data_IF_009522229270
#
_entry.id   IF_009522229270
#
_cell.length_a   1.000
_cell.length_b   1.000
_cell.length_c   1.000
_cell.angle_alpha   90.00
_cell.angle_beta   90.00
_cell.angle_gamma   90.00
#
_symmetry.space_group_name_H-M   'P 1'
#
loop_
_entity.id
_entity.type
_entity.pdbx_description
1 polymer ?
#
# COMPACT_ATOMS: atom_id res chain seq x y z
N UNK A 1 -26.78 9.36 35.74
CA UNK A 1 -25.98 8.34 36.37
C UNK A 1 -25.68 7.94 35.16
N UNK A 2 -24.31 8.29 34.62
CA UNK A 2 -23.41 7.88 33.22
C UNK A 2 -22.79 6.72 33.53
N UNK A 3 -23.40 5.79 33.15
CA UNK A 3 -23.00 4.28 33.28
C UNK A 3 -22.02 4.19 32.14
N UNK A 4 -20.35 4.66 32.90
CA UNK A 4 -19.07 4.33 32.21
C UNK A 4 -19.07 3.02 31.91
N UNK A 5 -19.98 2.46 30.72
CA UNK A 5 -19.49 0.91 29.97
C UNK A 5 -18.22 0.91 30.04
N UNK A 6 -16.86 0.30 30.82
CA UNK A 6 -15.91 -0.18 30.58
C UNK A 6 -15.77 -0.84 29.57
N UNK A 7 -15.54 -1.21 28.60
CA UNK A 7 -15.33 -2.39 27.38
C UNK A 7 -14.04 -2.53 27.90
N UNK A 8 -14.06 -4.30 27.87
CA UNK A 8 -13.15 -5.33 28.32
C UNK A 8 -12.34 -5.05 27.64
N UNK A 9 -10.99 -5.22 27.87
CA UNK A 9 -9.30 -5.13 26.85
C UNK A 9 -9.89 -6.37 26.13
N UNK A 10 -9.89 -7.20 26.36
CA UNK A 10 -10.54 -8.43 24.75
C UNK A 10 -11.24 -7.99 24.16
N UNK A 11 -12.33 -7.25 24.18
CA UNK A 11 -13.38 -6.55 23.31
C UNK A 11 -12.64 -5.87 22.49
N UNK A 12 -11.37 -5.50 22.49
CA UNK A 12 -11.19 -4.40 21.60
C UNK A 12 -9.59 -5.07 20.64
N UNK A 13 -9.14 -6.06 21.31
CA UNK A 13 -7.93 -6.77 20.49
C UNK A 13 -8.39 -7.21 19.75
N UNK A 14 -9.55 -8.36 19.46
CA UNK A 14 -10.13 -9.31 18.56
C UNK A 14 -10.04 -8.49 17.21
N UNK A 15 -10.96 -7.12 17.22
CA UNK A 15 -11.05 -6.80 15.69
C UNK A 15 -9.63 -6.08 15.25
N UNK A 16 -8.79 -5.73 15.74
CA UNK A 16 -7.87 -5.54 15.82
C UNK A 16 -6.34 -6.68 15.20
N UNK A 17 -6.64 -7.86 15.67
CA UNK A 17 -5.97 -9.07 15.49
C UNK A 17 -6.85 -9.32 13.99
N UNK A 18 -8.54 -9.44 13.63
CA UNK A 18 -8.57 -9.62 12.61
C UNK A 18 -8.60 -8.52 11.23
N UNK A 19 -8.32 -6.98 11.92
CA UNK A 19 -7.30 -6.32 10.92
C UNK A 19 -6.45 -6.24 10.44
N UNK A 20 -5.44 -7.35 11.28
CA UNK A 20 -3.67 -7.66 10.96
C UNK A 20 -4.12 -8.72 10.46
N UNK A 21 -5.00 -9.93 10.22
CA UNK A 21 -5.19 -11.13 9.84
C UNK A 21 -5.76 -10.58 8.07
N UNK A 22 -6.62 -9.99 8.00
CA UNK A 22 -6.88 -9.40 6.67
C UNK A 22 -5.59 -8.74 5.78
N UNK A 23 -5.14 -7.75 6.46
CA UNK A 23 -4.05 -7.04 5.92
C UNK A 23 -3.01 -8.10 5.14
N UNK A 24 -2.73 -9.49 6.51
CA UNK A 24 -1.69 -9.97 5.92
C UNK A 24 -2.00 -10.70 5.05
N UNK A 25 -3.61 -11.51 4.98
CA UNK A 25 -3.77 -12.25 3.89
C UNK A 25 -3.72 -11.40 2.44
N UNK A 26 -4.11 -10.62 2.37
CA UNK A 26 -4.98 -9.75 1.03
C UNK A 26 -3.51 -8.90 0.38
N UNK A 27 -3.06 -8.34 1.35
CA UNK A 27 -1.77 -7.78 0.54
C UNK A 27 -0.32 -8.21 0.93
N UNK A 28 -0.05 -8.53 2.28
CA UNK A 28 1.02 -9.31 2.52
C UNK A 28 1.32 -10.77 1.71
N UNK A 29 0.60 -11.30 1.66
CA UNK A 29 0.62 -12.80 1.43
C UNK A 29 0.11 -12.52 -0.53
N UNK A 30 -1.10 -12.36 -0.51
CA UNK A 30 -1.62 -12.34 -2.06
C UNK A 30 -1.20 -11.62 -2.58
N UNK A 31 -0.38 -10.29 -2.63
CA UNK A 31 0.43 -9.45 -3.71
C UNK A 31 1.88 -10.40 -3.18
N UNK A 32 2.30 -9.55 -2.28
CA UNK A 32 3.75 -9.72 -2.08
C UNK A 32 4.53 -10.91 -1.98
N UNK A 33 3.53 -12.31 -1.83
CA UNK A 33 4.07 -13.71 -1.88
C UNK A 33 4.42 -14.17 -3.47
N UNK A 34 3.89 -13.27 -4.18
CA UNK A 34 4.05 -13.44 -5.28
C UNK A 34 5.11 -13.57 -5.97
N UNK A 35 5.98 -12.19 -5.53
CA UNK A 35 7.24 -11.22 -5.95
C UNK A 35 8.50 -12.87 -5.55
N UNK A 36 8.46 -13.68 -4.70
CA UNK A 36 9.58 -14.78 -4.62
C UNK A 36 9.04 -16.01 -5.70
N UNK A 37 7.84 -15.97 -5.88
CA UNK A 37 7.24 -17.39 -6.99
C UNK A 37 7.71 -17.01 -8.23
N UNK A 38 8.26 -15.89 -8.39
CA UNK A 38 8.54 -15.56 -10.21
C UNK A 38 9.36 -16.45 -10.45
N UNK A 39 10.52 -15.94 -9.84
CA UNK A 39 11.81 -17.02 -10.45
C UNK A 39 11.76 -19.00 -10.80
N UNK A 40 10.91 -19.22 -9.60
CA UNK A 40 10.41 -20.36 -10.08
C UNK A 40 9.46 -20.89 -10.56
N UNK A 41 8.85 -19.95 -10.79
CA UNK A 41 7.48 -19.97 -11.83
C UNK A 41 7.84 -20.45 -13.46
N UNK A 42 8.97 -18.99 -13.89
CA UNK A 42 9.71 -19.39 -15.29
C UNK A 42 10.38 -20.63 -15.27
N UNK A 43 11.42 -21.33 -14.11
CA UNK A 43 12.27 -21.77 -14.21
C UNK A 43 11.47 -23.51 -14.20
N UNK A 44 10.16 -23.59 -13.55
CA UNK A 44 9.35 -25.02 -13.90
C UNK A 44 9.07 -24.90 -15.14
N UNK A 45 8.66 -23.55 -16.07
CA UNK A 45 7.98 -23.54 -17.09
C UNK A 45 6.63 -23.43 -17.32
N UNK A 46 6.05 -23.32 -15.57
CA UNK A 46 4.41 -23.13 -15.56
C UNK A 46 3.89 -22.18 -16.67
N UNK A 47 4.91 -20.89 -17.07
CA UNK A 47 4.76 -19.73 -18.10
C UNK A 47 6.04 -19.25 -18.30
N UNK A 48 5.88 -18.65 -19.18
CA UNK A 48 6.85 -17.70 -20.06
C UNK A 48 7.36 -17.10 -19.49
N UNK A 49 8.59 -16.01 -19.27
CA UNK A 49 8.87 -14.92 -18.92
C UNK A 49 8.08 -13.94 -18.41
N UNK A 50 7.57 -13.73 -20.10
CA UNK A 50 6.61 -12.46 -19.81
C UNK A 50 5.18 -12.65 -19.69
N UNK A 51 4.55 -14.28 -19.73
CA UNK A 51 3.30 -13.97 -18.88
C UNK A 51 3.47 -13.78 -17.29
N UNK A 52 4.47 -14.56 -16.63
CA UNK A 52 4.01 -14.54 -15.51
C UNK A 52 4.81 -13.11 -14.76
N UNK A 53 5.11 -12.01 -15.34
CA UNK A 53 5.15 -10.24 -14.62
C UNK A 53 3.79 -9.74 -15.46
N UNK A 54 3.18 -10.56 -16.36
CA UNK A 54 1.86 -9.63 -16.65
C UNK A 54 0.76 -10.13 -15.71
N UNK A 55 1.05 -11.39 -15.16
CA UNK A 55 0.36 -12.24 -13.93
C UNK A 55 0.84 -11.34 -12.54
N UNK A 56 1.60 -10.40 -12.12
CA UNK A 56 2.43 -9.62 -11.33
C UNK A 56 1.66 -7.86 -11.42
N UNK A 57 1.16 -7.73 -12.72
CA UNK A 57 0.25 -6.68 -12.87
C UNK A 57 -1.25 -6.70 -13.16
N UNK A 58 -1.52 -8.23 -13.02
CA UNK A 58 -3.38 -8.55 -13.09
C UNK A 58 -3.87 -8.14 -11.67
N UNK A 59 -2.78 -8.64 -10.53
CA UNK A 59 -2.84 -8.02 -9.06
C UNK A 59 -3.01 -6.46 -8.78
N UNK A 60 -2.24 -5.75 -9.39
CA UNK A 60 -2.57 -3.96 -9.17
C UNK A 60 -3.77 -4.00 -9.64
N UNK A 61 -3.97 -4.22 -11.12
CA UNK A 61 -5.43 -3.65 -11.43
C UNK A 61 -6.62 -4.07 -10.97
N UNK A 62 -6.53 -5.67 -10.45
CA UNK A 62 -7.58 -5.84 -9.02
C UNK A 62 -7.57 -5.02 -8.12
N UNK A 63 -6.41 -4.61 -7.47
CA UNK A 63 -6.35 -4.00 -6.15
C UNK A 63 -7.04 -2.04 -6.59
N UNK A 64 -7.19 -1.69 -8.01
CA UNK A 64 -7.50 -0.68 -8.18
C UNK A 64 -9.66 -0.75 -8.70
N UNK A 65 -9.44 -1.78 -9.00
CA UNK A 65 -10.91 -1.91 -8.91
C UNK A 65 -11.52 -2.06 -8.10
N UNK A 66 -10.83 -3.18 -6.64
CA UNK A 66 -11.30 -3.29 -5.05
C UNK A 66 -11.53 -1.93 -4.45
N UNK A 67 -10.69 -0.94 -4.71
CA UNK A 67 -10.89 -0.25 -4.15
C UNK A 67 -11.84 0.83 -4.36
N UNK A 68 -12.10 0.68 -5.53
CA UNK A 68 -13.22 1.55 -5.86
C UNK A 68 -14.49 0.82 -5.59
N UNK A 69 -14.47 -0.54 -5.83
CA UNK A 69 -16.05 -1.13 -5.85
C UNK A 69 -16.22 -1.59 -3.94
N UNK A 70 -15.09 -1.42 -3.01
CA UNK A 70 -15.51 -2.05 -1.96
C UNK A 70 -16.35 -1.11 -0.95
N UNK A 71 -16.27 0.27 -1.20
CA UNK A 71 -17.42 0.99 -0.16
C UNK A 71 -18.54 0.96 -0.85
N UNK A 72 -19.10 0.76 -2.15
CA UNK A 72 -20.00 0.70 -2.43
C UNK A 72 -20.81 -1.00 -2.30
N UNK A 73 -19.89 -2.12 -1.93
CA UNK A 73 -20.14 -3.55 -1.95
C UNK A 73 -20.54 -3.57 -0.37
N UNK A 74 -20.02 -2.79 0.92
CA UNK A 74 -19.98 -3.00 1.95
C UNK A 74 -21.15 -2.21 2.04
N UNK A 75 -21.53 -1.15 1.87
CA UNK A 75 -23.21 -0.29 2.07
C UNK A 75 -24.42 -1.52 1.35
N UNK A 76 -23.73 -2.72 0.75
CA UNK A 76 -25.06 -3.69 0.11
C UNK A 76 -25.34 -4.85 1.27
N UNK A 77 -24.06 -5.37 1.49
CA UNK A 77 -23.65 -6.81 2.44
C UNK A 77 -23.16 -6.51 4.02
N UNK A 78 -22.80 -5.60 4.24
CA UNK A 78 -22.55 -4.67 5.68
C UNK A 78 -21.01 -4.89 5.52
N UNK A 79 -19.88 -4.22 6.20
CA UNK A 79 -18.79 -4.27 6.35
C UNK A 79 -17.78 -5.39 6.67
N UNK A 80 -18.42 -5.93 7.73
CA UNK A 80 -18.14 -7.48 8.55
C UNK A 80 -18.34 -8.44 7.17
N UNK A 81 -19.08 -8.79 6.64
CA UNK A 81 -19.70 -9.89 5.53
C UNK A 81 -18.65 -9.58 4.24
N UNK A 82 -18.52 -8.00 4.19
CA UNK A 82 -17.55 -7.93 2.73
C UNK A 82 -16.24 -8.11 3.52
N UNK A 83 -15.92 -8.22 4.14
CA UNK A 83 -14.14 -8.47 4.71
C UNK A 83 -14.04 -9.89 4.94
N UNK A 84 -14.78 -10.94 5.78
CA UNK A 84 -15.14 -12.04 5.00
C UNK A 84 -15.18 -12.60 3.68
N UNK A 85 -15.86 -12.21 3.10
CA UNK A 85 -16.40 -12.51 1.43
C UNK A 85 -14.69 -12.16 0.99
N UNK A 86 -14.13 -11.22 1.46
CA UNK A 86 -12.67 -11.14 0.30
C UNK A 86 -11.85 -11.99 0.93
N UNK A 87 -11.52 -12.02 2.49
CA UNK A 87 -10.76 -13.03 2.20
C UNK A 87 -10.93 -14.61 2.32
N UNK A 88 -11.80 -14.84 2.32
CA UNK A 88 -12.86 -15.98 1.17
C UNK A 88 -11.64 -16.16 -0.45
N UNK A 89 -12.48 -14.97 -0.66
CA UNK A 89 -11.57 -14.95 -2.11
C UNK A 89 -10.42 -14.95 -2.74
N UNK A 90 -10.01 -14.66 -1.79
CA UNK A 90 -7.98 -14.86 -1.40
C UNK A 90 -7.68 -15.82 -1.17
N UNK A 91 -8.37 -16.57 -0.36
CA UNK A 91 -8.22 -18.34 0.35
C UNK A 91 -8.26 -18.80 -1.02
N UNK A 92 -9.21 -19.09 -1.75
CA UNK A 92 -9.77 -19.47 -2.84
C UNK A 92 -9.02 -19.35 -4.46
N UNK A 93 -8.31 -17.87 -4.16
CA UNK A 93 -7.46 -17.98 -5.19
C UNK A 93 -6.20 -18.76 -4.96
N UNK A 94 -5.77 -18.68 -3.82
CA UNK A 94 -4.52 -19.30 -3.26
C UNK A 94 -4.31 -20.94 -4.12
N UNK A 95 -5.28 -21.39 -3.80
CA UNK A 95 -5.70 -22.97 -3.98
C UNK A 95 -5.93 -22.78 -5.60
N UNK A 96 -6.72 -21.59 -5.90
CA UNK A 96 -6.77 -22.25 -7.61
C UNK A 96 -5.46 -21.82 -8.53
N UNK A 97 -4.65 -20.69 -8.42
CA UNK A 97 -3.27 -20.27 -8.23
C UNK A 97 -2.19 -22.26 -8.24
N UNK A 98 -2.72 -23.15 -7.57
CA UNK A 98 -2.05 -24.41 -7.24
C UNK A 98 -1.97 -25.05 -8.79
N UNK A 99 -2.95 -24.89 -9.86
CA UNK A 99 -3.74 -25.94 -11.12
C UNK A 99 -3.43 -24.63 -12.08
N UNK A 100 -1.93 -25.10 -12.90
CA UNK A 100 -1.85 -23.88 -13.61
C UNK A 100 -2.36 -24.60 -14.89
N UNK A 101 -3.72 -24.57 -15.15
CA UNK A 101 -4.80 -24.28 -16.20
C UNK A 101 -4.30 -23.35 -17.69
N UNK A 102 -4.18 -22.22 -17.39
CA UNK A 102 -3.85 -21.51 -18.51
C UNK A 102 -3.33 -19.88 -17.80
N UNK A 103 -2.24 -19.42 -18.65
CA UNK A 103 -2.46 -17.95 -18.36
C UNK A 103 -3.71 -17.37 -18.02
N UNK A 104 -4.56 -17.13 -18.53
CA UNK A 104 -6.08 -16.72 -18.11
C UNK A 104 -6.58 -17.44 -17.14
N UNK A 105 -6.42 -18.35 -16.79
CA UNK A 105 -7.31 -18.57 -15.37
C UNK A 105 -6.42 -18.07 -14.32
N UNK A 106 -4.94 -18.35 -14.78
CA UNK A 106 -3.98 -17.77 -13.68
C UNK A 106 -4.31 -16.01 -13.55
N UNK A 107 -4.54 -15.36 -14.55
CA UNK A 107 -4.91 -14.28 -14.11
C UNK A 107 -5.99 -13.61 -13.67
N UNK A 108 -6.96 -14.03 -14.21
CA UNK A 108 -8.28 -14.30 -13.52
C UNK A 108 -8.37 -14.20 -11.66
N UNK A 109 -7.55 -15.30 -11.44
CA UNK A 109 -7.13 -15.65 -10.20
C UNK A 109 -6.51 -14.33 -9.41
N UNK A 110 -5.06 -13.74 -9.78
CA UNK A 110 -4.68 -12.99 -9.94
C UNK A 110 -5.63 -11.46 -9.50
N UNK A 111 -5.53 -11.83 -10.29
CA UNK A 111 -6.85 -10.13 -10.38
C UNK A 111 -7.85 -10.12 -9.29
N UNK A 112 -8.37 -11.72 -9.57
CA UNK A 112 -9.54 -11.69 -8.08
C UNK A 112 -8.75 -11.58 -6.80
N UNK A 113 -7.62 -12.24 -6.36
CA UNK A 113 -6.83 -11.73 -5.47
C UNK A 113 -6.53 -10.16 -4.60
N UNK A 114 -6.56 -8.99 -6.27
CA UNK A 114 -6.14 -7.92 -6.05
C UNK A 114 -7.12 -7.85 -6.05
N UNK A 115 -8.74 -7.74 -6.32
CA UNK A 115 -9.62 -7.06 -5.95
C UNK A 115 -10.15 -7.36 -4.27
N UNK A 116 -9.77 -8.35 -3.88
CA UNK A 116 -9.94 -8.27 -2.64
C UNK A 116 -9.08 -7.60 -1.62
N UNK A 117 -8.08 -7.80 -2.26
CA UNK A 117 -6.89 -6.83 -1.55
C UNK A 117 -7.18 -5.45 -1.17
N UNK A 118 -7.86 -4.73 -2.47
CA UNK A 118 -7.77 -3.30 -2.80
C UNK A 118 -9.18 -2.93 -1.92
N UNK A 119 -10.33 -4.15 -1.84
CA UNK A 119 -11.54 -3.70 -1.08
C UNK A 119 -11.23 -4.18 0.41
N UNK A 120 -10.20 -4.95 0.94
CA UNK A 120 -10.07 -5.02 2.32
C UNK A 120 -9.01 -3.62 2.86
N UNK A 121 -8.30 -3.21 1.82
CA UNK A 121 -7.39 -2.05 2.44
C UNK A 121 -8.35 -0.82 2.59
N UNK A 122 -9.00 -0.53 1.92
CA UNK A 122 -10.16 0.32 2.12
C UNK A 122 -11.27 0.43 3.21
N UNK A 123 -11.50 -1.14 3.38
CA UNK A 123 -12.90 -0.96 4.75
C UNK A 123 -12.26 -1.32 6.23
N UNK A 124 -10.91 -2.47 5.94
CA UNK A 124 -10.98 -2.56 7.13
C UNK A 124 -10.12 -1.75 7.95
N UNK A 125 -9.71 -0.41 8.32
CA UNK A 125 -9.12 0.35 9.36
C UNK A 125 -11.05 1.30 9.21
N UNK A 126 -11.66 1.76 8.36
CA UNK A 126 -13.09 1.95 8.41
C UNK A 126 -13.96 0.91 9.60
N UNK A 127 -13.52 -0.31 9.80
CA UNK A 127 -14.80 -1.01 10.39
C UNK A 127 -14.38 -1.09 11.67
N UNK A 128 -12.80 -0.98 11.85
CA UNK A 128 -11.96 -1.99 13.30
C UNK A 128 -11.77 -0.28 13.81
N UNK A 129 -11.20 0.94 13.55
CA UNK A 129 -11.01 2.28 14.14
C UNK A 129 -11.60 2.61 15.09
N UNK A 130 -13.26 2.61 14.42
CA UNK A 130 -14.60 3.34 15.55
C UNK A 130 -15.12 2.63 16.75
N UNK A 131 -14.36 0.82 16.99
CA UNK A 131 -14.77 0.73 18.22
C UNK A 131 -13.21 0.67 19.25
N UNK A 132 -12.35 1.58 18.71
CA UNK A 132 -11.28 1.61 19.19
C UNK A 132 -11.13 2.78 20.14
N UNK A 133 -10.26 2.84 20.88
CA UNK A 133 -10.57 4.45 21.88
C UNK A 133 -10.05 5.33 21.05
N UNK A 134 -10.47 6.46 21.15
CA UNK A 134 -9.36 7.34 20.20
C UNK A 134 -8.10 7.64 20.57
N UNK A 135 -7.61 7.72 21.77
CA UNK A 135 -6.24 7.46 22.27
C UNK A 135 -5.58 6.63 22.05
N UNK A 136 -5.83 5.33 21.35
CA UNK A 136 -5.83 3.68 21.06
C UNK A 136 -5.55 3.69 19.66
N UNK A 137 -6.43 4.33 18.90
CA UNK A 137 -6.17 4.59 17.39
C UNK A 137 -5.00 4.38 16.67
N UNK A 138 -4.30 5.21 16.65
CA UNK A 138 -2.64 4.76 16.32
C UNK A 138 -2.41 4.13 16.25
N UNK A 139 -2.50 3.22 17.78
CA UNK A 139 -1.29 1.69 17.40
C UNK A 139 -2.53 0.95 17.00
N UNK A 140 -3.72 1.02 17.26
CA UNK A 140 -4.52 -0.24 16.59
C UNK A 140 -4.57 -0.21 15.08
N UNK A 141 -4.48 0.93 14.27
CA UNK A 141 -3.80 1.32 12.88
C UNK A 141 -2.42 0.88 12.65
N UNK A 142 -1.04 1.13 13.60
CA UNK A 142 0.16 0.88 13.08
C UNK A 142 -0.38 -1.25 13.51
N UNK A 143 -1.10 -1.37 14.06
CA UNK A 143 -1.14 -3.41 14.24
C UNK A 143 -2.36 -3.68 13.09
N UNK A 144 -2.87 -3.00 12.58
CA UNK A 144 -3.55 -3.79 11.69
C UNK A 144 -2.78 -3.65 10.43
N UNK A 145 -1.98 -2.64 10.04
CA UNK A 145 -1.10 -2.65 8.85
C UNK A 145 0.02 -3.18 9.44
N UNK A 146 0.67 -3.40 10.25
CA UNK A 146 1.84 -4.42 10.48
C UNK A 146 1.98 -5.78 9.86
N UNK A 147 0.49 -6.59 9.63
CA UNK A 147 -0.05 -7.36 8.35
C UNK A 147 1.23 -7.21 7.05
N UNK A 148 0.95 -6.50 6.64
CA UNK A 148 1.73 -6.61 5.06
C UNK A 148 3.11 -6.47 5.70
N UNK A 149 3.16 -5.83 6.48
CA UNK A 149 5.06 -6.21 5.90
C UNK A 149 5.42 -7.60 6.77
N UNK A 150 4.56 -7.79 7.82
CA UNK A 150 4.45 -9.56 7.82
C UNK A 150 4.58 -10.29 7.03
N UNK A 151 3.32 -10.24 6.12
CA UNK A 151 3.39 -10.84 5.00
C UNK A 151 4.61 -11.00 4.28
N UNK A 152 5.02 -9.72 3.67
CA UNK A 152 6.11 -9.54 2.96
C UNK A 152 7.48 -9.97 3.16
N UNK A 153 7.98 -10.15 4.71
CA UNK A 153 9.00 -10.95 5.30
C UNK A 153 8.64 -12.17 5.37
N UNK A 154 7.79 -12.74 6.04
CA UNK A 154 7.03 -14.15 6.25
C UNK A 154 7.04 -14.92 4.75
N UNK A 155 6.45 -14.10 3.86
CA UNK A 155 6.50 -14.77 2.03
C UNK A 155 8.00 -15.33 2.01
N UNK A 156 8.92 -14.26 2.09
CA UNK A 156 10.53 -14.63 1.51
C UNK A 156 11.23 -15.49 2.52
N UNK A 157 10.49 -15.95 4.35
CA UNK A 157 10.94 -17.13 4.66
C UNK A 157 10.19 -18.41 4.37
N UNK A 158 8.81 -18.31 4.15
CA UNK A 158 7.81 -19.71 3.89
C UNK A 158 8.07 -20.06 2.81
N UNK A 159 8.44 -19.35 1.78
CA UNK A 159 8.23 -19.68 0.29
C UNK A 159 9.40 -20.73 -0.21
N UNK A 160 10.30 -20.49 0.51
CA UNK A 160 11.68 -21.23 0.04
C UNK A 160 11.66 -22.59 0.39
N UNK A 161 10.96 -23.02 2.10
CA UNK A 161 10.93 -24.37 2.23
C UNK A 161 9.47 -25.37 1.61
N UNK A 162 8.35 -23.96 1.02
CA UNK A 162 7.26 -25.04 0.59
C UNK A 162 7.81 -25.08 -0.88
N UNK A 163 8.73 -24.37 -1.49
CA UNK A 163 9.16 -24.22 -2.91
C UNK A 163 9.75 -25.68 -2.93
N UNK A 164 10.33 -26.47 -2.05
CA UNK A 164 11.26 -27.54 -1.76
C UNK A 164 9.61 -28.62 -1.57
N UNK A 165 9.14 -28.55 -1.84
CA UNK A 165 8.05 -29.76 -2.17
C UNK A 165 7.03 -29.96 -2.87
N UNK A 166 7.61 -28.85 -4.24
CA UNK A 166 7.32 -28.46 -5.25
C UNK A 166 5.99 -27.16 -5.49
N UNK A 167 5.84 -26.42 -6.85
CA UNK A 167 4.83 -25.12 -6.70
C UNK A 167 3.61 -25.51 -6.39
N UNK A 168 3.04 -26.64 -6.52
CA UNK A 168 1.73 -26.65 -6.66
C UNK A 168 1.38 -26.64 -5.07
N UNK A 169 2.40 -27.18 -4.26
CA UNK A 169 2.74 -27.61 -3.07
C UNK A 169 2.05 -26.28 -1.74
N UNK A 170 3.10 -25.41 -2.77
CA UNK A 170 3.66 -23.61 -2.19
C UNK A 170 2.23 -22.80 -2.55
N UNK A 171 1.53 -22.94 -3.57
CA UNK A 171 0.38 -22.17 -3.90
C UNK A 171 -0.89 -22.96 -2.40
N UNK A 172 -0.71 -24.41 -2.37
CA UNK A 172 -1.67 -25.16 -1.36
C UNK A 172 -1.23 -24.51 -0.14
N UNK A 173 -0.12 -24.41 0.44
CA UNK A 173 0.52 -24.19 1.93
C UNK A 173 0.23 -22.52 2.07
N UNK A 174 0.18 -21.51 1.13
CA UNK A 174 0.25 -20.67 0.94
C UNK A 174 -1.81 -20.36 1.32
N UNK A 175 -2.45 -20.80 0.95
CA UNK A 175 -3.99 -21.01 0.30
C UNK A 175 -4.01 -21.65 2.00
N UNK A 176 -3.64 -22.64 2.46
CA UNK A 176 -3.88 -23.07 3.65
C UNK A 176 -3.44 -22.06 5.06
N UNK A 177 -2.47 -21.61 4.72
CA UNK A 177 -1.78 -20.13 5.82
C UNK A 177 -3.28 -19.13 5.86
N UNK A 178 -3.63 -19.09 4.67
CA UNK A 178 -4.31 -17.78 4.60
C UNK A 178 -6.12 -18.38 5.13
N UNK A 179 -6.21 -19.66 4.72
CA UNK A 179 -7.57 -20.43 5.42
C UNK A 179 -8.07 -20.24 7.10
N UNK A 180 -6.31 -20.57 7.42
CA UNK A 180 -6.35 -20.54 9.23
C UNK A 180 -6.45 -19.46 9.71
N UNK A 181 -5.31 -17.80 8.81
CA UNK A 181 -6.12 -16.80 9.27
C UNK A 181 -7.17 -16.19 9.22
N UNK A 182 -7.74 -16.57 7.78
CA UNK A 182 -9.40 -16.05 7.62
C UNK A 182 -10.06 -16.93 8.80
N UNK A 183 -9.81 -18.12 9.34
CA UNK A 183 -10.87 -18.60 10.00
C UNK A 183 -10.69 -18.28 11.38
N UNK A 184 -9.05 -18.01 11.97
CA UNK A 184 -9.00 -17.46 13.05
C UNK A 184 -9.43 -15.86 13.69
N UNK A 185 -9.97 -15.23 12.21
CA UNK A 185 -10.17 -13.69 12.41
C UNK A 185 -11.84 -13.34 12.14
N UNK A 186 -12.36 -14.95 11.98
CA UNK A 186 -14.04 -15.10 11.25
C UNK A 186 -14.71 -14.42 12.36
N UNK A 187 -14.65 -14.57 14.01
CA UNK A 187 -15.60 -14.03 14.92
C UNK A 187 -15.00 -12.36 15.41
N UNK A 188 -14.06 -12.30 14.68
CA UNK A 188 -13.27 -10.81 15.28
C UNK A 188 -13.29 -9.04 14.69
N UNK A 189 -14.94 -9.74 13.88
CA UNK A 189 -15.25 -8.48 13.36
C UNK A 189 -16.31 -8.11 13.56
N UNK A 190 -16.33 -6.67 13.99
CA UNK A 190 -17.41 -5.81 15.16
C UNK A 190 -18.64 -6.56 14.23
N UNK A 191 -19.60 -6.51 14.88
CA UNK A 191 -21.41 -6.63 14.54
C UNK A 191 -21.51 -5.14 14.51
N UNK A 192 -21.36 -4.53 12.93
CA UNK A 192 -21.76 -3.22 12.65
C UNK A 192 -23.19 -3.43 13.01
N UNK A 193 -24.15 -2.53 13.63
CA UNK A 193 -25.14 -1.86 13.54
C UNK A 193 -24.92 -1.02 11.94
N UNK A 194 -25.85 -1.08 11.02
CA UNK A 194 -25.36 0.12 9.75
C UNK A 194 -25.67 1.37 10.84
N UNK A 195 -24.97 1.95 10.55
CA UNK A 195 -24.56 3.24 10.98
C UNK A 195 -25.00 4.00 9.77
N UNK A 196 -26.24 4.05 9.65
CA UNK A 196 -26.91 5.31 9.16
C UNK A 196 -25.97 6.73 8.89
N UNK A 197 -24.97 6.67 7.82
CA UNK A 197 -24.10 7.67 7.27
C UNK A 197 -24.81 9.27 8.15
N UNK A 198 -24.69 9.61 8.63
CA UNK A 198 -24.90 11.28 9.03
C UNK A 198 -25.40 11.63 7.81
N UNK A 199 -26.86 12.16 7.21
CA UNK A 199 -26.65 12.84 5.86
C UNK A 199 -25.37 13.64 6.19
N UNK A 200 -24.78 13.98 5.02
CA UNK A 200 -23.84 14.70 5.06
C UNK A 200 -24.13 16.26 4.50
N UNK A 201 -24.12 16.79 5.57
CA UNK A 201 -24.73 18.18 5.04
C UNK A 201 -23.76 18.83 4.33
N UNK A 202 -24.69 18.52 2.69
CA UNK A 202 -24.12 19.53 1.99
C UNK A 202 -24.46 21.13 2.74
N UNK A 203 -23.51 21.18 3.14
CA UNK A 203 -22.99 22.83 3.19
C UNK A 203 -22.54 23.34 1.54
N UNK A 204 -23.10 23.96 1.04
CA UNK A 204 -23.14 23.72 -0.53
C UNK A 204 -21.94 24.76 -1.01
N UNK A 205 -20.90 24.86 -0.35
CA UNK A 205 -19.91 25.89 -0.96
C UNK A 205 -18.82 24.81 -1.14
N UNK A 206 -19.15 24.58 -2.59
CA UNK A 206 -18.38 24.49 -3.58
C UNK A 206 -17.00 24.41 -3.41
N UNK A 207 -16.19 25.45 -2.36
CA UNK A 207 -14.67 25.49 -2.49
C UNK A 207 -14.08 25.08 -3.86
N UNK A 208 -13.04 25.99 -4.44
CA UNK A 208 -12.41 25.25 -5.75
C UNK A 208 -11.57 24.72 -4.87
N UNK A 209 -11.07 22.85 -6.06
CA UNK A 209 -9.88 22.29 -5.10
C UNK A 209 -8.46 23.44 -5.68
N UNK A 210 -7.40 23.18 -3.83
CA UNK A 210 -6.52 24.25 -4.35
C UNK A 210 -5.95 23.59 -5.24
N UNK A 211 -4.83 24.28 -6.52
CA UNK A 211 -4.18 24.00 -7.32
C UNK A 211 -3.23 22.86 -6.58
N UNK A 212 -2.36 23.52 -5.59
CA UNK A 212 -1.82 22.43 -4.80
C UNK A 212 -1.85 20.77 -4.72
N UNK A 213 -3.32 20.61 -4.13
CA UNK A 213 -3.85 19.29 -4.38
C UNK A 213 -3.56 18.40 -5.84
N UNK A 214 -4.00 19.25 -6.48
CA UNK A 214 -3.78 18.19 -8.24
C UNK A 214 -2.33 17.86 -8.37
N UNK A 215 -1.37 18.36 -7.59
CA UNK A 215 0.34 18.27 -7.63
C UNK A 215 0.52 17.17 -6.43
N UNK A 216 -0.43 17.27 -5.83
CA UNK A 216 -0.19 16.41 -4.69
C UNK A 216 -0.53 15.08 -5.32
N UNK A 217 -1.94 14.86 -5.90
CA UNK A 217 -2.18 14.06 -6.81
C UNK A 217 -0.99 13.07 -8.06
N UNK A 218 -0.72 14.07 -8.35
CA UNK A 218 0.24 13.64 -9.44
C UNK A 218 1.38 13.42 -8.50
N UNK A 219 1.46 13.77 -7.82
CA UNK A 219 3.12 13.36 -6.56
C UNK A 219 2.85 12.36 -6.52
N UNK A 220 1.76 11.66 -5.91
CA UNK A 220 1.38 10.26 -5.37
C UNK A 220 1.45 9.71 -6.27
N UNK A 221 0.96 9.50 -7.93
CA UNK A 221 0.95 8.48 -8.89
C UNK A 221 2.20 8.45 -9.31
N UNK A 222 3.02 9.48 -8.91
CA UNK A 222 4.70 9.14 -9.29
C UNK A 222 5.54 8.56 -8.57
N UNK A 223 4.87 8.50 -7.18
CA UNK A 223 5.61 7.79 -5.91
C UNK A 223 4.98 6.34 -6.20
N UNK A 224 3.41 5.88 -6.40
CA UNK A 224 3.34 4.56 -7.21
C UNK A 224 4.24 3.86 -8.18
N UNK A 225 4.08 4.26 -9.28
CA UNK A 225 5.05 4.14 -10.38
C UNK A 225 6.86 4.21 -10.06
N UNK A 226 7.22 4.65 -9.28
CA UNK A 226 8.49 4.49 -8.87
C UNK A 226 8.72 3.33 -7.61
N UNK A 227 8.20 2.64 -7.08
CA UNK A 227 7.56 1.54 -5.97
C UNK A 227 7.75 0.15 -6.76
N UNK A 228 6.98 -0.10 -7.91
CA UNK A 228 6.51 -0.77 -8.82
C UNK A 228 7.61 -1.68 -9.35
N UNK A 229 8.93 -1.00 -9.68
CA UNK A 229 9.94 -2.23 -9.92
C UNK A 229 10.63 -3.08 -8.94
N UNK A 230 10.84 -2.16 -7.85
CA UNK A 230 11.56 -2.99 -6.48
C UNK A 230 10.09 -3.79 -5.93
N UNK A 231 8.89 -3.75 -5.80
CA UNK A 231 7.91 -4.46 -5.45
C UNK A 231 7.70 -5.87 -6.19
N UNK A 232 7.86 -5.82 -7.59
CA UNK A 232 7.45 -6.79 -8.49
C UNK A 232 8.94 -7.33 -8.81
N UNK A 233 10.09 -6.51 -8.76
CA UNK A 233 11.19 -7.24 -9.86
C UNK A 233 12.67 -7.47 -9.08
N UNK A 234 12.26 -7.22 -7.71
CA UNK A 234 13.80 -7.28 -7.13
C UNK A 234 14.07 -8.75 -6.88
N UNK A 235 13.18 -9.80 -6.43
CA UNK A 235 13.54 -11.39 -5.67
C UNK A 235 14.43 -11.84 -7.45
N UNK A 236 13.55 -11.73 -8.55
CA UNK A 236 13.43 -12.11 -9.81
C UNK A 236 15.13 -11.01 -10.80
N UNK A 237 15.29 -10.22 -10.22
CA UNK A 237 16.66 -9.21 -10.74
C UNK A 237 17.59 -9.93 -9.84
N UNK A 238 17.75 -10.17 -8.72
CA UNK A 238 18.81 -11.08 -7.66
C UNK A 238 18.56 -12.09 -7.88
N UNK A 239 17.63 -13.19 -7.86
CA UNK A 239 17.55 -14.78 -8.41
C UNK A 239 18.18 -14.89 -9.65
N UNK A 240 17.92 -14.68 -10.81
CA UNK A 240 18.03 -14.88 -12.53
C UNK A 240 18.77 -13.62 -13.17
N UNK A 241 18.61 -12.28 -12.51
CA UNK A 241 19.19 -11.29 -12.98
C UNK A 241 21.11 -11.09 -13.03
N UNK A 242 21.03 -11.38 -11.64
CA UNK A 242 22.24 -11.47 -11.22
C UNK A 242 23.17 -12.85 -10.89
N UNK A 243 22.00 -13.95 -11.23
CA UNK A 243 22.53 -15.15 -11.29
C UNK A 243 22.86 -15.95 -9.43
N UNK A 244 22.34 -14.78 -8.33
CA UNK A 244 22.22 -15.46 -6.88
C UNK A 244 21.71 -16.56 -6.87
N UNK A 245 20.37 -17.35 -7.42
CA UNK A 245 19.68 -18.32 -7.38
C UNK A 245 18.30 -17.16 -6.13
N UNK A 246 17.25 -18.50 -6.35
CA UNK A 246 16.07 -17.98 -5.57
C UNK A 246 16.19 -18.07 -4.35
N UNK A 247 17.22 -18.76 -3.54
CA UNK A 247 17.09 -18.79 -2.39
C UNK A 247 18.14 -17.22 -1.38
N UNK A 248 18.33 -16.67 -2.65
CA UNK A 248 19.73 -15.37 -2.22
C UNK A 248 18.47 -14.03 -2.61
N UNK A 249 17.61 -14.36 -3.32
CA UNK A 249 16.51 -13.67 -4.02
C UNK A 249 15.36 -13.49 -2.65
N UNK A 250 15.34 -14.67 -2.18
CA UNK A 250 14.35 -14.43 -0.70
C UNK A 250 14.52 -14.08 0.50
N UNK A 251 16.11 -14.28 0.80
CA UNK A 251 16.51 -13.61 2.02
C UNK A 251 16.47 -12.04 1.47
N UNK A 252 17.29 -11.68 0.37
CA UNK A 252 17.07 -10.07 0.07
C UNK A 252 14.84 -9.79 -0.05
N UNK A 253 14.34 -10.57 -0.27
CA UNK A 253 12.71 -10.04 -0.07
C UNK A 253 12.38 -10.18 1.25
N UNK A 254 12.64 -10.86 2.32
CA UNK A 254 13.01 -10.91 4.06
C UNK A 254 13.39 -9.28 3.91
N UNK A 255 14.43 -8.92 3.64
CA UNK A 255 14.86 -7.54 4.13
C UNK A 255 14.49 -6.59 3.46
N UNK A 256 13.64 -6.71 2.50
CA UNK A 256 12.36 -5.74 2.02
C UNK A 256 11.41 -5.93 2.99
N UNK A 257 10.86 -6.98 3.61
CA UNK A 257 10.41 -6.92 4.32
C UNK A 257 10.06 -6.48 5.72
N UNK A 258 11.75 -6.60 5.92
CA UNK A 258 12.00 -5.51 7.45
C UNK A 258 11.95 -3.80 6.84
N UNK A 259 12.21 -3.78 6.36
CA UNK A 259 11.30 -2.30 5.79
C UNK A 259 10.42 -1.96 5.82
N UNK A 260 9.34 -2.84 5.20
CA UNK A 260 8.29 -2.53 5.62
C UNK A 260 7.33 -2.29 6.69
N UNK A 261 7.88 -3.58 7.65
CA UNK A 261 7.61 -3.27 8.81
C UNK A 261 8.43 -2.05 9.59
N UNK A 262 9.40 -1.71 9.64
CA UNK A 262 9.95 -0.44 9.95
C UNK A 262 9.30 0.75 9.63
N UNK A 263 9.10 0.89 8.23
CA UNK A 263 8.71 2.13 7.74
C UNK A 263 7.67 3.09 8.01
N UNK A 264 6.38 2.50 8.12
CA UNK A 264 5.33 3.21 8.90
C UNK A 264 5.83 4.06 9.98
N UNK A 265 6.57 3.65 11.01
CA UNK A 265 7.05 3.88 12.62
C UNK A 265 8.01 5.11 12.18
N UNK A 266 9.11 5.00 11.61
CA UNK A 266 10.11 5.58 11.03
C UNK A 266 9.37 6.57 10.28
N UNK A 267 8.57 6.44 9.37
CA UNK A 267 8.24 8.14 8.27
C UNK A 267 6.98 8.86 9.22
N UNK A 268 6.46 8.20 10.21
CA UNK A 268 5.44 9.02 10.94
C UNK A 268 6.19 9.72 12.11
N UNK A 269 7.39 9.18 12.80
CA UNK A 269 8.53 10.10 13.91
C UNK A 269 9.00 10.82 12.89
N UNK A 270 9.80 10.70 11.93
CA UNK A 270 10.41 11.78 10.70
C UNK A 270 8.95 13.23 10.69
N UNK A 271 7.66 12.46 10.28
CA UNK A 271 6.81 13.91 10.03
C UNK A 271 6.33 14.39 11.37
N UNK A 272 6.51 14.15 12.73
CA UNK A 272 6.33 14.11 13.84
C UNK A 272 6.77 15.60 13.76
N UNK A 273 8.95 15.45 13.52
CA UNK A 273 9.92 16.08 14.24
C UNK A 273 10.07 17.06 13.22
N UNK A 274 9.77 16.88 11.90
CA UNK A 274 10.23 17.78 10.93
C UNK A 274 9.09 18.33 9.86
N UNK A 275 7.93 17.70 10.06
CA UNK A 275 6.56 18.22 9.25
C UNK A 275 6.53 17.07 8.35
N UNK A 276 5.42 17.16 7.62
CA UNK A 276 5.33 16.15 6.33
C UNK A 276 6.04 16.05 5.46
N UNK A 277 5.83 17.80 4.90
CA UNK A 277 6.87 17.97 4.22
C UNK A 277 8.35 17.70 3.68
N UNK A 278 8.91 18.12 5.07
CA UNK A 278 10.09 18.27 4.71
C UNK A 278 10.62 16.35 4.71
N UNK A 279 9.84 15.66 5.72
CA UNK A 279 9.78 14.48 5.75
C UNK A 279 9.44 13.68 4.49
N UNK A 280 8.46 13.90 3.33
CA UNK A 280 8.55 13.55 1.91
C UNK A 280 9.65 13.79 1.15
N UNK A 281 9.86 15.09 1.41
CA UNK A 281 11.05 15.23 0.75
C UNK A 281 12.40 14.13 0.84
N UNK A 282 13.23 14.30 2.01
CA UNK A 282 14.04 13.26 2.48
C UNK A 282 14.02 11.73 1.78
N UNK A 283 12.44 11.31 2.20
CA UNK A 283 12.24 10.05 1.63
C UNK A 283 12.25 10.01 0.18
N UNK A 284 12.17 11.35 -0.72
CA UNK A 284 11.76 10.89 -2.24
C UNK A 284 13.70 10.80 -2.56
N UNK A 285 14.37 11.66 -1.76
CA UNK A 285 15.50 11.93 -2.41
C UNK A 285 16.51 9.94 -1.82
N UNK A 286 16.44 9.77 -0.94
CA UNK A 286 16.58 8.38 -0.27
C UNK A 286 16.17 7.28 -1.09
N UNK A 287 14.34 7.22 -1.36
CA UNK A 287 14.28 6.44 -2.40
C UNK A 287 15.18 6.27 -3.85
N UNK A 288 15.03 7.49 -4.57
CA UNK A 288 15.70 7.87 -5.35
C UNK A 288 16.97 6.95 -5.77
N UNK A 289 17.70 7.55 -4.83
CA UNK A 289 19.27 7.70 -4.64
C UNK A 289 19.81 5.49 -4.63
N UNK A 290 18.58 5.31 -3.77
CA UNK A 290 18.31 3.69 -3.17
C UNK A 290 17.87 2.90 -4.63
N UNK A 291 16.69 3.56 -5.79
CA UNK A 291 16.46 2.90 -6.93
C UNK A 291 17.75 2.73 -8.11
N UNK A 292 18.73 4.06 -7.85
CA UNK A 292 19.64 4.30 -9.00
C UNK A 292 20.68 3.59 -8.60
N UNK A 293 21.21 3.23 -6.86
CA UNK A 293 21.87 2.65 -6.60
C UNK A 293 21.59 0.92 -6.85
N UNK A 294 20.53 0.53 -7.07
CA UNK A 294 20.21 -0.55 -7.31
C UNK A 294 20.33 -1.58 -8.40
N UNK A 295 20.00 -0.40 -9.56
CA UNK A 295 20.44 -0.36 -10.82
C UNK A 295 22.08 -1.03 -11.07
N UNK A 296 22.41 -0.65 -10.33
CA UNK A 296 24.33 -1.16 -10.70
C UNK A 296 24.98 -1.79 -9.12
N UNK A 297 24.58 -2.31 -8.52
CA UNK A 297 24.85 -2.90 -7.13
C UNK A 297 24.44 -4.23 -7.54
N UNK A 298 25.78 -5.01 -7.08
CA UNK A 298 25.69 -6.67 -7.20
C UNK A 298 26.24 -7.23 -6.06
N UNK A 299 26.91 -6.79 -4.71
CA UNK A 299 26.78 -7.41 -3.75
C UNK A 299 25.36 -7.38 -2.69
N UNK A 300 26.06 -8.48 -2.29
CA UNK A 300 24.34 -8.76 -1.32
C UNK A 300 24.55 -8.06 0.01
N UNK A 301 25.41 -7.43 0.64
CA UNK A 301 25.00 -6.09 1.75
C UNK A 301 24.57 -4.92 1.14
N UNK A 302 25.24 -4.81 0.10
CA UNK A 302 23.80 -3.66 -0.56
C UNK A 302 22.53 -3.83 -1.35
N UNK A 303 22.50 -5.04 -1.77
CA UNK A 303 21.31 -5.29 -2.12
C UNK A 303 20.27 -5.67 -0.59
N UNK A 304 20.91 -5.59 0.44
CA UNK A 304 20.07 -6.36 1.60
C UNK A 304 19.58 -4.77 2.34
N UNK A 305 20.68 -3.50 1.73
CA UNK A 305 20.60 -2.58 2.69
C UNK A 305 19.82 -1.22 1.72
N UNK A 306 19.85 -1.82 0.69
CA UNK A 306 18.87 -1.36 -0.43
C UNK A 306 17.34 -1.99 -0.40
N UNK A 307 17.31 -3.04 -0.57
CA UNK A 307 16.02 -4.08 -0.20
C UNK A 307 15.13 -3.28 1.13
N UNK A 308 15.64 -2.98 2.45
CA UNK A 308 15.26 -2.84 3.86
C UNK A 308 14.69 -0.91 3.11
N UNK A 309 15.84 0.00 2.59
CA UNK A 309 15.20 1.21 2.03
C UNK A 309 14.02 1.00 1.39
N UNK A 310 14.03 0.06 0.51
CA UNK A 310 12.79 0.21 -0.80
C UNK A 310 12.15 -0.17 0.03
N UNK A 311 12.07 -0.94 0.59
CA UNK A 311 10.90 -1.90 1.58
C UNK A 311 10.10 -0.94 2.18
N UNK A 312 10.47 0.10 3.43
CA UNK A 312 10.11 0.77 3.68
C UNK A 312 9.01 2.11 3.17
N UNK A 313 9.20 1.56 2.02
CA UNK A 313 8.27 3.02 0.97
C UNK A 313 6.90 2.46 1.11
N UNK A 314 6.73 1.68 0.40
CA UNK A 314 4.95 1.63 0.15
C UNK A 314 3.92 1.27 1.15
N UNK A 315 4.42 0.81 2.70
CA UNK A 315 3.63 1.25 3.80
C UNK A 315 4.02 2.49 4.78
N UNK A 316 5.22 3.15 4.26
CA UNK A 316 5.43 4.02 4.73
C UNK A 316 5.21 5.51 4.45
N UNK A 317 4.79 5.63 2.83
CA UNK A 317 4.82 6.98 2.27
C UNK A 317 3.00 6.70 2.49
N UNK A 318 1.90 6.15 3.15
CA UNK A 318 0.55 6.08 3.65
C UNK A 318 0.78 7.60 4.44
N UNK A 319 0.81 7.19 5.62
CA UNK A 319 0.61 7.99 5.88
C UNK A 319 1.44 9.68 6.32
N UNK A 320 3.02 9.56 5.54
CA UNK A 320 3.20 11.22 4.96
C UNK A 320 2.60 11.64 3.90
N UNK A 321 1.51 10.93 2.85
CA UNK A 321 0.58 11.40 1.77
C UNK A 321 -0.19 12.11 2.93
N UNK A 322 -0.76 11.30 3.48
CA UNK A 322 -2.05 11.55 4.33
C UNK A 322 -1.57 12.86 5.02
N UNK A 323 -0.68 13.18 6.38
CA UNK A 323 -0.67 14.00 6.43
C UNK A 323 -0.21 15.68 5.63
N UNK A 324 0.19 15.34 4.91
CA UNK A 324 0.35 15.95 3.86
C UNK A 324 -1.14 16.49 3.28
N UNK A 325 -2.33 16.04 3.03
CA UNK A 325 -3.85 16.28 2.52
C UNK A 325 -4.00 17.04 3.74
N UNK A 326 -3.88 16.34 4.61
CA UNK A 326 -3.98 17.89 5.86
C UNK A 326 -3.73 18.65 6.34
N UNK A 327 -2.59 18.98 5.76
CA UNK A 327 -1.74 20.37 5.65
C UNK A 327 -2.31 21.12 4.63
N UNK A 328 -3.06 20.57 3.78
CA UNK A 328 -3.32 21.36 2.23
C UNK A 328 -4.97 21.83 2.30
N UNK A 329 -5.61 20.99 3.28
CA UNK A 329 -7.14 20.76 3.00
C UNK A 329 -7.37 20.80 4.85
N UNK A 330 -8.16 22.12 5.20
CA UNK A 330 -8.13 22.75 6.55
C UNK A 330 -9.48 21.76 6.78
N UNK A 331 -10.72 21.34 5.97
CA UNK A 331 -11.82 20.81 6.44
C UNK A 331 -12.18 19.22 6.40
N UNK A 332 -12.42 18.92 7.67
CA UNK A 332 -12.23 17.13 7.48
C UNK A 332 -13.18 16.58 6.47
N UNK A 333 -14.52 16.80 5.85
CA UNK A 333 -14.93 16.22 4.97
C UNK A 333 -14.34 16.38 4.04
N UNK A 334 -13.75 17.90 3.25
CA UNK A 334 -12.69 17.66 2.05
C UNK A 334 -11.71 17.03 2.00
N UNK A 335 -10.89 16.66 3.24
CA UNK A 335 -9.40 15.37 3.18
C UNK A 335 -10.39 14.60 3.06
N UNK A 336 -11.20 13.69 3.32
CA UNK A 336 -11.77 12.80 3.43
C UNK A 336 -11.72 12.66 1.70
N UNK A 337 -12.39 13.60 0.80
CA UNK A 337 -12.37 13.39 -0.32
C UNK A 337 -11.28 13.64 -1.25
N UNK A 338 -10.47 14.24 -0.77
CA UNK A 338 -9.35 14.88 -1.46
C UNK A 338 -8.15 13.28 -0.94
N UNK A 339 -8.00 12.62 0.29
CA UNK A 339 -7.36 11.47 0.39
C UNK A 339 -8.39 10.22 -0.30
N UNK A 340 -9.60 9.95 -0.62
CA UNK A 340 -10.18 9.35 -1.45
C UNK A 340 -9.21 9.36 -3.30
N UNK A 341 -9.06 10.51 -3.54
CA UNK A 341 -8.74 11.29 -4.68
C UNK A 341 -7.33 10.66 -5.10
N UNK A 342 -6.37 10.82 -4.04
CA UNK A 342 -4.92 10.73 -4.05
C UNK A 342 -4.81 9.04 -4.27
N UNK A 343 -5.77 8.66 -3.27
CA UNK A 343 -5.31 6.96 -3.35
C UNK A 343 -5.95 6.45 -4.75
N UNK A 344 -7.26 7.11 -5.50
CA UNK A 344 -7.03 6.30 -6.42
C UNK A 344 -6.04 6.65 -7.56
N UNK A 345 -5.60 7.44 -7.82
CA UNK A 345 -4.60 8.37 -8.43
C UNK A 345 -3.19 7.35 -8.33
N UNK A 346 -3.02 6.82 -7.11
CA UNK A 346 -1.97 6.17 -6.69
C UNK A 346 -2.30 4.31 -7.05
N UNK A 347 -3.48 4.40 -6.62
CA UNK A 347 -3.93 2.84 -7.09
C UNK A 347 -4.12 2.63 -8.90
N UNK A 348 -4.13 3.20 -9.58
CA UNK A 348 -4.43 3.54 -11.11
C UNK A 348 -2.98 4.01 -11.52
N UNK A 349 -2.01 4.91 -10.58
CA UNK A 349 -1.27 4.24 -11.74
C UNK A 349 0.25 3.10 -11.20
N UNK A 350 -0.42 2.91 -10.11
CA UNK A 350 0.56 1.19 -9.94
C UNK A 350 -0.40 0.38 -10.74
N UNK A 351 -1.22 0.69 -11.60
CA UNK A 351 -1.40 -0.79 -12.17
C UNK A 351 -1.38 -0.48 -13.37
N UNK A 352 -1.23 1.15 -14.09
CA UNK A 352 -0.77 1.30 -15.52
C UNK A 352 0.98 1.03 -15.65
N UNK A 353 1.65 1.48 -14.29
CA UNK A 353 3.06 0.84 -14.32
C UNK A 353 3.78 -0.45 -14.13
N UNK A 354 2.66 -0.81 -13.62
CA UNK A 354 2.56 -2.37 -13.25
C UNK A 354 2.82 -2.89 -14.69
N UNK A 355 2.01 -2.85 -16.16
CA UNK A 355 1.47 -2.99 -16.89
C UNK A 355 2.84 -2.61 -17.95
N UNK A 356 2.80 -1.10 -17.97
CA UNK A 356 4.15 -0.70 -18.38
C UNK A 356 5.52 -1.11 -17.99
N UNK A 357 6.01 -1.66 -16.96
CA UNK A 357 7.34 -2.29 -16.54
C UNK A 357 7.49 -3.75 -17.26
N UNK A 358 6.17 -4.27 -17.08
CA UNK A 358 5.93 -5.90 -17.61
C UNK A 358 6.30 -5.85 -19.22
N UNK A 359 5.69 -4.42 -19.83
CA UNK A 359 5.67 -4.19 -21.02
C UNK A 359 7.48 -4.26 -21.87
N UNK A 360 8.18 -2.69 -20.72
CA UNK A 360 9.50 -2.89 -20.99
C UNK A 360 10.40 -3.82 -20.74
N UNK A 361 10.40 -4.44 -19.92
CA UNK A 361 11.14 -5.63 -19.72
C UNK A 361 10.76 -6.69 -20.23
N UNK A 362 9.39 -7.34 -20.97
CA UNK A 362 9.54 -8.08 -22.25
C UNK A 362 10.39 -7.51 -23.59
N UNK A 363 10.16 -5.95 -23.71
CA UNK A 363 10.54 -5.29 -25.08
C UNK A 363 12.20 -5.13 -24.74
N UNK A 364 13.03 -5.17 -23.67
CA UNK A 364 14.19 -5.31 -23.39
C UNK A 364 14.88 -6.41 -23.29
N UNK A 365 14.01 -7.95 -23.63
CA UNK A 365 14.95 -8.73 -22.92
C UNK A 365 15.05 -9.20 -21.73
N UNK A 366 14.47 -8.15 -20.57
CA UNK A 366 14.41 -8.93 -19.09
C UNK A 366 15.44 -7.79 -18.60
N UNK A 367 15.97 -6.83 -19.25
CA UNK A 367 16.66 -5.23 -18.29
C UNK A 367 16.50 -4.76 -17.34
N UNK A 368 16.33 -5.53 -15.90
CA UNK A 368 16.07 -5.32 -14.80
C UNK A 368 16.48 -4.01 -14.24
N UNK A 369 18.22 -3.23 -14.45
CA UNK A 369 18.37 -2.38 -14.20
C UNK A 369 17.62 -1.21 -15.02
N UNK A 370 17.42 -1.19 -16.17
CA UNK A 370 16.45 0.00 -16.59
C UNK A 370 15.03 -0.04 -15.78
N UNK A 371 14.62 -0.69 -15.58
CA UNK A 371 13.06 -0.71 -14.53
C UNK A 371 13.27 0.51 -13.37
N UNK A 372 14.45 0.08 -12.97
CA UNK A 372 15.34 0.38 -11.64
C UNK A 372 15.34 1.84 -11.71
N UNK A 373 16.19 2.37 -12.99
CA UNK A 373 16.33 3.66 -13.65
C UNK A 373 15.31 4.52 -14.39
N UNK A 374 13.99 3.55 -14.58
CA UNK A 374 12.82 4.69 -14.61
C UNK A 374 12.37 4.73 -13.41
N UNK A 375 11.89 4.29 -12.56
CA UNK A 375 11.53 4.11 -11.34
C UNK A 375 12.54 5.33 -10.66
N UNK A 376 13.47 5.27 -10.39
CA UNK A 376 14.52 6.40 -9.96
C UNK A 376 14.25 7.37 -10.17
N UNK A 377 13.48 7.58 -11.75
CA UNK A 377 13.24 9.08 -12.49
C UNK A 377 12.12 9.28 -11.97
N UNK A 378 10.98 8.75 -12.06
CA UNK A 378 9.67 8.64 -11.47
C UNK A 378 9.38 9.38 -9.72
N UNK A 379 10.27 8.80 -9.03
CA UNK A 379 10.83 9.77 -7.42
C UNK A 379 11.61 10.67 -7.63
N UNK A 380 11.99 11.08 -8.67
CA UNK A 380 12.61 12.44 -9.26
C UNK A 380 11.83 13.21 -9.62
N UNK A 381 10.34 12.53 -10.29
CA UNK A 381 9.65 13.57 -11.04
C UNK A 381 8.55 14.05 -9.54
N UNK A 382 8.33 13.08 -8.83
CA UNK A 382 7.66 13.08 -7.84
C UNK A 382 8.21 14.40 -6.55
N UNK A 383 9.37 14.29 -6.42
CA UNK A 383 10.20 15.01 -5.63
C UNK A 383 10.17 16.72 -6.49
N UNK A 384 9.99 17.01 -7.49
CA UNK A 384 9.77 17.99 -8.94
C UNK A 384 8.74 18.20 -8.43
N UNK A 385 7.67 17.30 -8.23
CA UNK A 385 6.11 18.28 -8.12
C UNK A 385 6.29 18.92 -6.52
N UNK A 386 6.76 17.64 -5.18
CA UNK A 386 6.92 18.37 -4.16
C UNK A 386 7.24 20.16 -3.85
N UNK A 387 8.63 19.90 -4.80
CA UNK A 387 9.35 21.38 -4.56
C UNK A 387 8.08 22.68 -5.37
N UNK A 388 7.51 22.34 -6.74
CA UNK A 388 7.06 23.01 -7.34
C UNK A 388 5.61 23.56 -6.53
N UNK A 389 5.27 22.51 -5.64
CA UNK A 389 4.19 23.18 -4.60
C UNK A 389 4.38 23.96 -3.81
N UNK A 390 5.94 24.70 -3.39
CA UNK A 390 6.48 25.59 -2.74
C UNK A 390 6.08 26.81 -3.15
N UNK A 391 5.83 26.83 -4.98
CA UNK A 391 5.71 28.12 -5.74
C UNK A 391 4.46 28.62 -5.68
N UNK A 392 3.14 27.71 -5.56
CA UNK A 392 1.67 27.96 -5.43
C UNK A 392 1.73 28.16 -4.33
N UNK A 393 1.91 27.58 -2.73
CA UNK A 393 1.87 28.29 -1.95
C UNK A 393 2.29 29.90 -1.22
N UNK A 394 3.28 29.78 -1.75
CA UNK A 394 4.28 31.32 -1.38
C UNK A 394 3.04 32.35 -1.71
N UNK A 395 1.74 32.57 -1.97
CA UNK A 395 1.28 33.32 -2.30
C UNK A 395 0.03 33.90 -1.33
N UNK A 396 0.37 32.78 -0.50
CA UNK A 396 -0.38 33.16 0.85
C UNK A 396 0.01 33.88 1.43
N UNK A 397 -0.33 35.01 1.95
CA UNK A 397 0.50 36.13 3.03
C UNK A 397 -0.31 35.38 4.38
N UNK A 398 0.86 34.82 5.48
CA UNK A 398 0.63 34.65 6.89
C UNK A 398 -1.13 35.56 6.96
N UNK A 399 -1.76 34.08 7.27
CA UNK A 399 -3.08 34.45 7.85
C UNK A 399 -3.22 35.25 9.27
N UNK A 400 -2.19 35.62 9.98
CA UNK A 400 -2.14 36.65 11.17
C UNK A 400 -1.97 37.95 10.23
N UNK A 401 -1.69 37.95 9.33
CA UNK A 401 -1.66 39.48 8.55
C UNK A 401 -2.87 40.26 8.32
N UNK A 402 -4.12 39.55 8.39
CA UNK A 402 -5.17 40.07 7.91
C UNK A 402 -5.72 40.59 9.12
N UNK A 403 -5.51 39.99 10.43
CA UNK A 403 -5.98 40.36 11.69
C UNK A 403 -5.48 41.30 12.13
N UNK A 404 -4.35 41.65 11.87
CA UNK A 404 -3.72 43.13 12.39
C UNK A 404 -3.91 44.17 11.20
N UNK A 405 -4.40 43.99 10.24
CA UNK A 405 -5.15 45.05 9.20
C UNK A 405 -6.23 45.55 9.55
N UNK A 406 -7.00 44.23 10.14
CA UNK A 406 -8.27 45.00 10.62
C UNK A 406 -8.57 45.73 11.89
N UNK A 407 -7.67 45.51 12.70
CA UNK A 407 -7.34 46.15 14.07
C UNK A 407 -6.78 47.53 14.32
N UNK A 408 -6.40 48.00 12.80
CA UNK A 408 -5.77 49.52 12.49
C UNK A 408 -6.53 50.07 12.16
N UNK A 409 -7.87 49.82 11.52
CA UNK A 409 -9.22 50.72 10.77
C UNK A 409 -10.22 50.83 11.62
N UNK A 410 -9.94 51.22 13.25
CA UNK A 410 -11.14 51.99 13.81
C UNK A 410 -10.34 53.78 13.50
N UNK A 411 -12.03 54.99 13.03
CA UNK A 411 -11.52 55.70 12.83
C UNK A 411 -12.17 55.90 14.45
N UNK A 412 -10.74 56.67 15.75
CA UNK A 412 -11.13 57.74 16.86
C UNK A 412 -12.22 58.72 16.20
N UNK A 413 -13.61 58.55 16.14
CA UNK A 413 -14.50 59.73 16.24
C UNK A 413 -14.55 60.72 17.04
N UNK A 414 -14.49 61.94 17.52
CA UNK A 414 -14.42 62.70 18.67
C UNK A 414 -15.94 62.91 18.65
#
# INVERSE_FOLDING_TARGET
MHSTSTTSPSAIWLPIFAGLCASLVSIGLARFAYTPLIPSLIQAQWFSASDVVYLGAANLVGYLIGALIGHPMARRIGNSSALRLMMLAVTLSFFACGFPLSVSWFFGWRLLSGVAGGAIMVLVAATVLPHVPVSRRGLASGAIFLGIGLGIAGSGTIVPPLLSLGLQNTWFGLGLLALVLTAASWFGWPTSTPQHAAPAHNDGVKSPTPPALYLLFAQYAFMAAGLVPAMVFLVDFVARGLGAGAHVGALIWVMYGLGAIVGPVSYGFLADKLGARLSIRIVLVVQAIALGLLAVSNSFLALALLAVILGSFPPGIVPLALARVHELVPNHHQQQIAWSRATVSFATFQALTGFAYSAIFNATGGHHALLFVIAAGAIVVALVLELAMRFLNGHRPPVGASLLAMTSAHPTSK
#
